data_IF_861635812386
#
_entry.id   IF_861635812386
#
_cell.length_a   1.000
_cell.length_b   1.000
_cell.length_c   1.000
_cell.angle_alpha   90.00
_cell.angle_beta   90.00
_cell.angle_gamma   90.00
#
_symmetry.space_group_name_H-M   'P 1'
#
loop_
_entity.id
_entity.type
_entity.pdbx_description
1 polymer ?
#
# COMPACT_ATOMS: atom_id res chain seq x y z
N UNK A 1 21.76 -28.58 -4.58
CA UNK A 1 21.10 -28.86 -4.12
C UNK A 1 21.25 -29.17 -2.90
N UNK A 2 22.16 -29.51 -1.96
CA UNK A 2 22.91 -29.06 -0.95
C UNK A 2 23.01 -27.23 -0.41
N UNK A 3 23.06 -26.63 -1.66
CA UNK A 3 23.39 -25.10 -1.31
C UNK A 3 22.08 -24.32 -1.07
N UNK A 4 20.66 -25.30 -1.67
CA UNK A 4 19.94 -24.28 -1.89
C UNK A 4 18.84 -24.75 -0.80
N UNK A 5 19.17 -25.82 -0.38
CA UNK A 5 18.55 -26.20 0.89
C UNK A 5 18.97 -25.84 2.09
N UNK A 6 20.26 -25.23 2.15
CA UNK A 6 20.68 -24.49 3.25
C UNK A 6 20.42 -22.87 2.93
N UNK A 7 20.09 -22.47 2.30
CA UNK A 7 19.70 -20.83 1.50
C UNK A 7 17.98 -21.08 2.04
N UNK A 8 17.19 -22.20 2.11
CA UNK A 8 16.00 -22.32 2.17
C UNK A 8 15.57 -22.12 4.03
N UNK A 9 16.74 -23.10 4.24
CA UNK A 9 16.72 -23.48 5.89
C UNK A 9 17.36 -22.14 6.78
N UNK A 10 18.07 -21.42 5.81
CA UNK A 10 18.54 -20.11 6.74
C UNK A 10 17.25 -18.73 6.62
N UNK A 11 16.96 -18.92 5.36
CA UNK A 11 15.87 -18.17 5.81
C UNK A 11 14.87 -18.48 6.83
N UNK A 12 14.42 -19.76 7.42
CA UNK A 12 13.33 -19.75 7.81
C UNK A 12 13.93 -20.07 9.44
N UNK A 13 15.37 -20.07 9.98
CA UNK A 13 15.91 -19.57 11.09
C UNK A 13 15.77 -18.64 11.68
N UNK A 14 15.44 -18.90 13.06
CA UNK A 14 14.67 -17.50 14.01
C UNK A 14 15.76 -16.82 14.36
N UNK A 15 16.46 -16.08 13.35
CA UNK A 15 17.26 -14.89 13.78
C UNK A 15 16.92 -13.79 14.47
N UNK A 16 17.40 -13.22 15.57
CA UNK A 16 16.52 -11.73 16.30
C UNK A 16 16.99 -10.85 15.48
N UNK A 17 16.58 -10.39 14.61
CA UNK A 17 16.64 -9.04 13.63
C UNK A 17 16.60 -7.73 14.74
N UNK A 18 17.50 -7.28 15.06
CA UNK A 18 17.20 -5.82 15.19
C UNK A 18 16.63 -4.53 14.38
N UNK A 19 15.20 -4.49 13.46
CA UNK A 19 14.68 -3.93 12.77
C UNK A 19 13.87 -4.81 11.82
N UNK A 20 13.80 -4.46 10.38
CA UNK A 20 12.97 -5.52 9.31
C UNK A 20 13.49 -6.67 9.01
N UNK A 21 12.68 -7.87 9.39
CA UNK A 21 13.67 -9.01 8.50
C UNK A 21 13.48 -9.02 6.95
N UNK A 22 14.36 -9.86 6.46
CA UNK A 22 14.59 -9.88 5.32
C UNK A 22 13.02 -10.21 4.19
N UNK A 23 12.48 -10.97 5.12
CA UNK A 23 11.18 -11.30 4.23
C UNK A 23 10.26 -10.45 4.59
N UNK A 24 10.27 -9.27 5.32
CA UNK A 24 9.48 -8.56 5.84
C UNK A 24 9.68 -6.96 4.50
N UNK A 25 11.07 -7.27 4.29
CA UNK A 25 11.65 -6.50 3.33
C UNK A 25 11.20 -6.45 2.26
N UNK A 26 11.41 -8.01 1.12
CA UNK A 26 11.05 -8.49 0.50
C UNK A 26 9.33 -8.56 0.10
N UNK A 27 8.46 -8.29 1.22
CA UNK A 27 6.90 -7.93 0.89
C UNK A 27 6.48 -6.66 1.20
N UNK A 28 7.20 -5.99 2.00
CA UNK A 28 6.82 -4.42 1.46
C UNK A 28 7.65 -3.78 0.41
N UNK A 29 8.27 -4.30 -0.63
CA UNK A 29 9.08 -4.17 -2.19
C UNK A 29 8.06 -4.67 -2.92
N UNK A 30 7.67 -6.33 -2.55
CA UNK A 30 6.49 -6.25 -3.42
C UNK A 30 5.06 -5.22 -3.18
N UNK A 31 4.89 -4.99 -2.25
CA UNK A 31 3.24 -3.86 -2.07
C UNK A 31 3.18 -2.47 -2.50
N UNK A 32 5.02 -2.27 -2.64
CA UNK A 32 4.91 -1.41 -3.06
C UNK A 32 5.42 -0.69 -5.10
N UNK A 33 5.95 -2.36 -5.60
CA UNK A 33 5.75 -2.66 -6.86
C UNK A 33 4.54 -2.92 -6.75
N UNK A 34 3.41 -3.42 -6.55
CA UNK A 34 2.02 -3.67 -6.57
C UNK A 34 1.35 -1.87 -6.20
N UNK A 35 1.22 -0.94 -5.45
CA UNK A 35 0.89 -0.12 -5.49
C UNK A 35 1.01 1.06 -6.73
N UNK A 36 2.92 0.92 -7.84
CA UNK A 36 2.87 1.62 -8.38
C UNK A 36 2.41 1.12 -9.68
N UNK A 37 2.23 -0.17 -9.72
CA UNK A 37 1.57 -0.81 -10.89
C UNK A 37 -0.12 -0.47 -10.92
N UNK A 38 -0.37 -0.18 -9.87
CA UNK A 38 -1.96 0.24 -9.71
C UNK A 38 -1.96 1.96 -10.50
N UNK A 39 -0.93 2.68 -9.68
CA UNK A 39 -0.80 4.16 -10.31
C UNK A 39 -0.87 4.36 -11.67
N UNK A 40 0.34 3.03 -12.10
CA UNK A 40 0.68 3.28 -13.99
C UNK A 40 -1.00 2.86 -14.42
N UNK A 41 -1.67 2.21 -14.29
CA UNK A 41 -2.88 1.85 -14.72
C UNK A 41 -3.89 2.76 -14.45
N UNK A 42 -3.83 3.92 -13.78
CA UNK A 42 -5.17 4.96 -13.60
C UNK A 42 -4.01 6.08 -14.34
N UNK A 43 -2.59 6.05 -14.18
CA UNK A 43 -2.65 7.26 -15.12
C UNK A 43 -2.49 6.67 -16.60
N UNK A 44 -2.48 5.84 -16.93
CA UNK A 44 -2.78 5.71 -18.46
C UNK A 44 -4.06 5.71 -19.02
N UNK A 45 -5.41 5.94 -17.68
CA UNK A 45 -6.74 6.25 -18.24
C UNK A 45 -6.85 7.67 -17.84
N UNK A 46 -6.08 8.35 -17.38
CA UNK A 46 -6.34 9.65 -17.45
C UNK A 46 -7.42 10.24 -18.35
N UNK A 47 -8.20 11.26 -18.22
CA UNK A 47 -8.98 11.85 -19.37
C UNK A 47 -8.18 12.99 -20.20
N UNK A 48 -8.49 13.14 -21.41
CA UNK A 48 -8.48 14.21 -22.28
C UNK A 48 -8.19 16.07 -21.28
N UNK A 49 -7.56 16.53 -22.17
CA UNK A 49 -7.53 18.01 -21.04
C UNK A 49 -8.95 18.82 -21.24
N UNK A 50 -9.41 18.24 -21.89
CA UNK A 50 -11.07 19.09 -22.55
C UNK A 50 -12.19 18.86 -21.20
N UNK A 51 -12.24 16.52 -20.77
CA UNK A 51 -12.89 16.15 -20.19
C UNK A 51 -13.79 16.75 -18.89
N UNK A 52 -14.68 16.55 -18.99
CA UNK A 52 -15.32 16.92 -17.34
C UNK A 52 -14.75 16.40 -16.35
N UNK A 53 -14.48 17.43 -15.08
CA UNK A 53 -14.09 16.83 -13.90
C UNK A 53 -14.48 15.67 -13.46
N UNK A 54 -13.77 14.98 -12.75
CA UNK A 54 -14.51 13.89 -12.30
C UNK A 54 -13.74 14.34 -10.22
N UNK A 55 -14.89 14.65 -9.37
CA UNK A 55 -15.00 15.68 -8.39
C UNK A 55 -14.07 14.15 -7.34
N UNK A 56 -14.70 12.82 -7.53
CA UNK A 56 -14.35 11.68 -6.87
C UNK A 56 -12.78 11.34 -7.04
N UNK A 57 -12.30 11.22 -8.58
CA UNK A 57 -10.55 11.51 -8.04
C UNK A 57 -9.93 12.51 -7.60
N UNK A 58 -10.54 13.90 -6.99
CA UNK A 58 -9.82 15.09 -6.81
C UNK A 58 -9.46 14.54 -5.37
N UNK A 59 -11.07 14.10 -4.38
CA UNK A 59 -10.68 13.53 -3.30
C UNK A 59 -9.71 11.89 -2.74
N UNK A 60 -9.76 11.65 -3.90
CA UNK A 60 -9.15 9.96 -4.04
C UNK A 60 -7.84 10.58 -3.72
N UNK A 61 -6.62 11.78 -4.65
CA UNK A 61 -5.85 12.18 -4.56
C UNK A 61 -5.35 12.64 -3.75
N UNK A 62 -6.16 13.62 -2.97
CA UNK A 62 -5.78 14.47 -1.71
C UNK A 62 -6.32 13.62 -0.49
N UNK A 63 -7.11 12.17 -0.43
CA UNK A 63 -6.61 11.17 0.32
C UNK A 63 -5.44 10.54 0.74
N UNK A 64 -5.54 10.25 -0.34
CA UNK A 64 -4.32 9.13 -0.54
C UNK A 64 -2.60 10.16 -0.39
N UNK A 65 -2.59 10.95 -1.07
CA UNK A 65 -1.48 12.15 -0.47
C UNK A 65 -1.22 12.55 1.29
N UNK A 66 -2.54 12.77 1.84
CA UNK A 66 -2.28 12.71 2.86
C UNK A 66 -1.93 11.85 3.73
N UNK A 67 -2.59 10.79 3.15
CA UNK A 67 -2.07 9.14 4.11
C UNK A 67 -0.77 8.70 3.97
N UNK A 68 -0.67 8.82 2.62
CA UNK A 68 0.71 8.57 2.75
C UNK A 68 1.97 9.27 2.93
N UNK A 69 1.73 11.05 2.91
CA UNK A 69 2.59 11.88 3.98
C UNK A 69 2.77 11.40 5.50
N UNK A 70 1.39 11.16 6.10
CA UNK A 70 1.17 10.94 7.46
C UNK A 70 1.90 9.02 7.95
N UNK A 71 1.34 8.25 6.72
CA UNK A 71 2.31 6.99 6.92
C UNK A 71 3.90 6.72 6.64
N UNK A 72 4.05 8.10 5.74
CA UNK A 72 5.91 7.82 5.76
C UNK A 72 6.58 8.76 7.02
N UNK A 73 6.01 9.52 7.64
CA UNK A 73 6.31 10.24 8.99
C UNK A 73 6.41 9.03 10.17
N UNK A 74 5.33 8.17 10.02
CA UNK A 74 4.91 6.85 11.43
C UNK A 74 5.99 6.29 10.80
N UNK A 75 6.39 5.66 9.74
CA UNK A 75 7.28 4.78 9.55
C UNK A 75 9.10 5.34 9.85
N UNK A 76 9.26 6.34 9.83
CA UNK A 76 10.17 7.41 10.11
C UNK A 76 10.13 7.18 11.56
N UNK A 77 9.38 7.61 12.32
CA UNK A 77 9.10 7.37 13.94
C UNK A 77 9.21 6.21 14.35
N UNK A 78 9.24 5.14 13.65
CA UNK A 78 9.14 3.41 13.71
C UNK A 78 7.57 3.17 14.42
N UNK A 79 6.61 3.65 13.91
CA UNK A 79 5.28 3.59 14.05
C UNK A 79 4.94 3.01 12.89
N UNK A 80 4.02 2.16 13.32
CA UNK A 80 2.77 1.47 12.37
C UNK A 80 2.24 2.40 11.53
N UNK A 81 2.17 2.41 10.45
CA UNK A 81 1.69 3.50 9.48
C UNK A 81 -0.12 3.20 9.53
N UNK A 82 -1.10 3.95 9.43
CA UNK A 82 -2.36 3.55 9.52
C UNK A 82 -2.79 4.50 7.97
N UNK A 83 -4.11 3.92 7.77
CA UNK A 83 -4.74 4.53 6.26
C UNK A 83 -6.15 4.46 6.62
N UNK A 84 -6.57 4.98 7.76
CA UNK A 84 -8.23 5.10 7.64
C UNK A 84 -9.23 6.35 7.33
N UNK A 85 -8.00 7.74 7.29
CA UNK A 85 -8.73 8.62 6.02
C UNK A 85 -9.09 7.88 4.50
N UNK A 86 -7.86 6.93 4.31
CA UNK A 86 -7.82 6.67 2.49
C UNK A 86 -9.39 5.72 2.79
N UNK A 87 -9.03 4.69 4.07
CA UNK A 87 -10.00 3.82 4.20
C UNK A 87 -11.70 3.98 4.08
N UNK A 88 -12.15 5.32 4.70
CA UNK A 88 -13.08 6.21 4.60
C UNK A 88 -13.29 6.67 3.49
N UNK A 89 -12.61 7.51 2.89
CA UNK A 89 -12.81 7.54 1.37
C UNK A 89 -13.33 6.74 0.78
N UNK A 90 -12.73 5.50 0.17
CA UNK A 90 -12.94 3.98 -0.46
C UNK A 90 -14.18 3.24 0.14
N UNK A 91 -14.43 3.80 1.20
CA UNK A 91 -15.63 2.59 2.16
C UNK A 91 -16.89 3.70 1.79
N UNK A 92 -16.90 5.45 1.56
CA UNK A 92 -17.70 5.88 1.21
C UNK A 92 -18.39 5.69 -0.15
N UNK A 93 -17.71 5.12 -1.10
CA UNK A 93 -18.32 4.59 -2.54
C UNK A 93 -18.96 3.05 -2.48
N UNK A 94 -18.76 2.38 -1.13
CA UNK A 94 -19.20 1.37 -1.50
C UNK A 94 -20.74 0.97 -1.56
N UNK A 95 -20.99 2.10 -1.19
CA UNK A 95 -22.71 2.09 -1.11
C UNK A 95 -23.05 2.89 -2.33
N UNK A 96 -22.62 3.42 -2.99
CA UNK A 96 -22.46 4.57 -4.28
C UNK A 96 -21.35 4.57 -4.43
N UNK A 97 -21.06 3.70 -5.67
CA UNK A 97 -19.74 3.50 -6.55
C UNK A 97 -19.80 4.51 -7.65
N UNK A 98 -18.57 5.78 -7.52
CA UNK A 98 -18.67 6.51 -8.89
C UNK A 98 -18.95 6.08 -10.03
N UNK A 99 -19.13 6.14 -10.64
CA UNK A 99 -20.06 5.72 -12.46
C UNK A 99 -18.58 6.34 -12.95
N UNK A 100 -17.31 5.46 -12.74
CA UNK A 100 -16.02 5.34 -13.05
C UNK A 100 -15.42 4.25 -12.68
N UNK A 101 -15.67 3.18 -13.56
CA UNK A 101 -15.14 1.42 -12.83
C UNK A 101 -13.42 1.83 -12.93
N UNK A 102 -12.66 2.30 -13.17
CA UNK A 102 -11.53 1.93 -12.77
C UNK A 102 -10.97 3.40 -11.63
N UNK A 103 -11.76 3.74 -11.44
CA UNK A 103 -11.50 4.91 -10.37
C UNK A 103 -11.63 3.94 -8.92
N UNK A 104 -12.75 3.57 -8.98
CA UNK A 104 -13.44 2.81 -7.84
C UNK A 104 -12.01 1.58 -7.70
N UNK A 105 -12.12 0.55 -8.44
CA UNK A 105 -11.19 -0.20 -8.56
C UNK A 105 -9.83 0.08 -8.54
N UNK A 106 -9.22 0.85 -8.49
CA UNK A 106 -7.77 1.05 -8.68
C UNK A 106 -7.74 1.95 -7.21
N UNK A 107 -8.64 2.72 -6.51
CA UNK A 107 -8.45 3.09 -5.17
C UNK A 107 -8.22 2.21 -4.30
N UNK A 108 -9.16 0.81 -4.71
CA UNK A 108 -9.33 -0.21 -3.78
C UNK A 108 -7.88 -0.69 -3.77
N UNK A 109 -7.82 -1.05 -4.98
CA UNK A 109 -6.07 -2.18 -5.04
C UNK A 109 -5.25 -1.01 -4.67
N UNK A 110 -5.32 0.16 -4.69
CA UNK A 110 -4.01 1.04 -3.92
C UNK A 110 -4.00 1.37 -2.35
N UNK A 111 -5.36 0.89 -1.72
CA UNK A 111 -5.60 0.94 -0.31
C UNK A 111 -4.90 -0.76 0.43
N UNK A 112 -5.37 -2.11 -0.67
CA UNK A 112 -5.06 -3.13 -0.55
C UNK A 112 -3.46 -3.29 -0.42
N UNK A 113 -2.75 -2.26 -1.33
CA UNK A 113 -1.35 -2.71 -1.52
C UNK A 113 -0.39 -1.30 -0.11
N UNK A 114 -1.31 -0.64 0.49
CA UNK A 114 -0.93 0.27 1.63
C UNK A 114 -1.24 -0.60 2.32
N UNK A 115 -2.18 -1.64 2.96
CA UNK A 115 -2.33 -2.36 3.84
C UNK A 115 -1.36 -3.88 3.98
N UNK A 116 -1.06 -4.29 2.92
CA UNK A 116 -0.05 -5.24 2.71
C UNK A 116 1.40 -4.41 3.34
N UNK A 117 1.35 -3.46 2.50
CA UNK A 117 3.24 -2.22 2.84
C UNK A 117 2.71 -2.09 4.32
N UNK A 118 1.50 -1.99 5.41
CA UNK A 118 1.68 -1.89 6.65
C UNK A 118 1.96 -2.82 7.54
N UNK A 119 1.49 -4.45 6.71
CA UNK A 119 1.63 -5.32 7.42
C UNK A 119 2.76 -5.69 7.68
N UNK A 120 3.50 -5.33 5.98
CA UNK A 120 5.35 -6.28 6.16
C UNK A 120 5.83 -5.12 7.17
N UNK A 121 5.79 -4.07 7.43
CA UNK A 121 6.15 -3.29 8.67
C UNK A 121 6.13 -3.55 10.02
N UNK A 122 5.02 -3.93 10.09
CA UNK A 122 4.54 -4.50 11.49
C UNK A 122 4.86 -5.68 11.91
N UNK A 123 5.02 -6.73 11.40
CA UNK A 123 6.09 -8.25 11.26
C UNK A 123 7.12 -7.72 11.98
N UNK A 124 7.31 -6.70 12.32
CA UNK A 124 8.62 -6.36 13.43
C UNK A 124 8.54 -5.47 14.89
N UNK A 125 7.30 -5.52 15.23
CA UNK A 125 7.37 -5.18 16.57
C UNK A 125 7.03 -5.95 17.20
N UNK A 126 7.57 -6.36 18.29
CA UNK A 126 7.48 -7.49 19.43
C UNK A 126 6.64 -6.92 19.99
N UNK A 127 5.05 -6.90 20.20
CA UNK A 127 4.14 -6.96 21.19
C UNK A 127 4.78 -6.22 22.17
N UNK A 128 4.52 -4.75 23.01
CA UNK A 128 5.47 -4.76 24.40
C UNK A 128 4.30 -4.96 25.29
#
# INVERSE_FOLDING_TARGET
VAWQEALERAAHEPVRHRGLSHAAVEQAEHALGEFGRVAMLMEAHLPDRGAAPLPYAAVLAESLRRSTGRGAKQVREREEPTWDDLRETVDAWSDEPPDHFLLHKGAVLLLESLDELATALSETTPSR
#
